data_IF_402729964981
#
_entry.id   IF_402729964981
#
_cell.length_a   1.000
_cell.length_b   1.000
_cell.length_c   1.000
_cell.angle_alpha   90.00
_cell.angle_beta   90.00
_cell.angle_gamma   90.00
#
_symmetry.space_group_name_H-M   'P 1'
#
loop_
_entity.id
_entity.type
_entity.pdbx_description
1 polymer ?
#
# COMPACT_ATOMS: atom_id res chain seq x y z
N UNK A 1 -20.90 13.96 -28.72
CA UNK A 1 -19.86 13.29 -28.01
C UNK A 1 -19.25 13.91 -26.15
N UNK A 2 -19.97 13.63 -25.41
CA UNK A 2 -19.62 14.05 -24.22
C UNK A 2 -17.95 13.75 -23.96
N UNK A 3 -17.62 14.84 -23.42
CA UNK A 3 -16.07 14.03 -22.99
C UNK A 3 -16.42 13.54 -21.22
N UNK A 4 -16.15 12.18 -21.64
CA UNK A 4 -15.63 11.47 -20.57
C UNK A 4 -14.40 11.38 -20.24
N UNK A 5 -14.09 12.69 -20.00
CA UNK A 5 -13.20 13.01 -18.97
C UNK A 5 -12.74 11.71 -17.83
N UNK A 6 -12.40 11.07 -17.96
CA UNK A 6 -12.49 9.83 -17.47
C UNK A 6 -11.77 9.61 -15.99
N UNK A 7 -12.20 9.70 -14.66
CA UNK A 7 -11.81 10.42 -13.34
C UNK A 7 -10.15 9.52 -13.46
N UNK A 8 -9.74 10.48 -13.48
CA UNK A 8 -8.20 10.21 -13.07
C UNK A 8 -7.97 9.30 -11.81
N UNK A 9 -7.62 8.22 -11.72
CA UNK A 9 -7.47 7.47 -10.36
C UNK A 9 -6.80 9.03 -9.58
N UNK A 10 -6.65 8.26 -8.10
CA UNK A 10 -6.14 9.42 -7.11
C UNK A 10 -5.41 8.09 -6.09
N UNK A 11 -5.35 6.89 -6.51
CA UNK A 11 -4.49 5.60 -5.72
C UNK A 11 -3.09 5.53 -5.48
N UNK A 12 -2.50 5.69 -4.66
CA UNK A 12 -0.83 5.77 -4.02
C UNK A 12 -0.65 4.08 -3.36
N UNK A 13 -0.05 3.25 -4.13
CA UNK A 13 -0.11 2.23 -3.68
C UNK A 13 1.64 1.82 -2.64
N UNK A 14 1.49 1.58 -1.65
CA UNK A 14 2.59 1.09 -1.07
C UNK A 14 2.94 -0.79 -1.25
N UNK A 15 3.69 -0.96 -1.74
CA UNK A 15 4.07 -3.07 -1.86
C UNK A 15 5.32 -3.18 -1.14
N UNK A 16 4.57 -4.04 -0.57
CA UNK A 16 6.12 -4.65 0.15
C UNK A 16 6.17 -6.32 0.69
N UNK A 17 6.71 -6.92 0.24
CA UNK A 17 6.75 -8.46 -0.09
C UNK A 17 8.38 -9.10 1.24
N UNK A 18 7.69 -10.07 1.47
CA UNK A 18 8.62 -11.02 2.14
C UNK A 18 8.98 -12.34 1.30
N UNK A 19 9.96 -13.31 2.48
CA UNK A 19 10.41 -14.33 1.61
C UNK A 19 9.39 -15.26 1.62
N UNK A 20 8.50 -15.77 1.97
CA UNK A 20 7.22 -16.82 1.93
C UNK A 20 6.46 -16.37 0.92
N UNK A 21 6.66 -15.08 0.02
CA UNK A 21 5.83 -14.42 -1.03
C UNK A 21 4.53 -13.77 -0.64
N UNK A 22 4.33 -13.45 0.78
CA UNK A 22 3.40 -12.80 1.59
C UNK A 22 3.63 -11.74 0.62
N UNK A 23 2.38 -10.84 0.36
CA UNK A 23 2.56 -9.43 -0.16
C UNK A 23 1.67 -8.30 1.37
N UNK A 24 2.01 -7.43 1.45
CA UNK A 24 1.18 -6.54 2.33
C UNK A 24 1.33 -4.78 1.42
N UNK A 25 0.07 -4.66 1.62
CA UNK A 25 -0.66 -3.70 0.40
C UNK A 25 -1.11 -2.65 0.99
N UNK A 26 -0.62 -1.17 0.83
CA UNK A 26 -1.50 -0.09 1.76
C UNK A 26 -1.71 0.60 0.61
N UNK A 27 -3.35 1.13 0.33
CA UNK A 27 -4.13 1.62 -1.26
C UNK A 27 -4.68 2.68 -0.14
N UNK A 28 -3.74 4.03 -0.73
CA UNK A 28 -4.18 5.41 -0.36
C UNK A 28 -4.96 6.39 -1.04
N UNK A 29 -6.38 6.69 -1.47
CA UNK A 29 -7.34 7.32 -1.83
C UNK A 29 -6.95 8.83 -1.82
N UNK A 30 -5.99 9.24 -2.84
CA UNK A 30 -5.77 10.99 -2.14
C UNK A 30 -7.12 11.88 -2.03
N UNK A 31 -8.37 11.07 -2.85
CA UNK A 31 -9.39 12.16 -2.76
C UNK A 31 -10.45 11.79 -1.59
N UNK A 32 -10.91 10.87 -0.94
CA UNK A 32 -11.28 10.37 0.18
C UNK A 32 -10.39 10.56 1.20
N UNK A 33 -9.26 10.82 0.86
CA UNK A 33 -8.27 10.08 1.83
C UNK A 33 -8.46 9.14 2.58
N UNK A 34 -8.86 8.32 2.27
CA UNK A 34 -9.03 6.62 2.59
C UNK A 34 -7.85 5.49 2.21
N UNK A 35 -7.62 4.89 3.74
CA UNK A 35 -6.55 3.77 3.39
C UNK A 35 -6.96 2.62 3.56
N UNK A 36 -6.77 1.63 2.45
CA UNK A 36 -7.17 0.36 2.74
C UNK A 36 -6.15 -0.14 2.57
N UNK A 37 -5.89 -1.45 3.83
CA UNK A 37 -4.93 -2.37 3.95
C UNK A 37 -5.13 -3.54 3.75
N UNK A 38 -4.31 -4.58 3.11
CA UNK A 38 -4.52 -6.17 2.29
C UNK A 38 -3.28 -6.53 2.78
N UNK A 39 -3.39 -8.22 3.03
CA UNK A 39 -2.06 -8.53 3.38
C UNK A 39 -2.73 -10.34 2.70
N UNK A 40 -2.10 -10.68 1.59
CA UNK A 40 -1.98 -12.27 1.16
C UNK A 40 -1.14 -12.81 1.12
N UNK A 41 -1.18 -14.27 0.59
CA UNK A 41 0.03 -14.98 0.16
C UNK A 41 0.02 -14.97 -1.13
N UNK A 42 0.46 -14.52 -2.09
CA UNK A 42 1.15 -14.99 -3.52
C UNK A 42 1.37 -16.73 -3.64
N UNK A 43 0.41 -17.40 -3.80
CA UNK A 43 0.50 -18.49 -4.29
C UNK A 43 1.19 -19.33 -5.45
N UNK A 44 1.56 -18.05 -6.62
CA UNK A 44 1.78 -17.98 -8.18
C UNK A 44 3.27 -17.23 -8.29
N UNK A 45 3.94 -17.80 -9.33
CA UNK A 45 5.02 -16.98 -9.38
C UNK A 45 4.51 -15.82 -10.58
N UNK A 46 3.10 -16.02 -10.78
CA UNK A 46 2.99 -15.15 -11.88
C UNK A 46 2.54 -13.32 -11.04
N UNK A 47 1.94 -13.72 -9.61
CA UNK A 47 1.56 -12.82 -8.60
C UNK A 47 0.10 -11.97 -9.29
N UNK A 48 -1.00 -12.90 -9.61
CA UNK A 48 -2.08 -12.75 -9.64
C UNK A 48 -2.86 -11.86 -8.82
N UNK A 49 -2.99 -12.35 -8.14
CA UNK A 49 -3.53 -11.41 -6.42
C UNK A 49 -2.96 -9.70 -6.59
N UNK A 50 -1.83 -9.45 -6.81
CA UNK A 50 -1.13 -8.45 -6.63
C UNK A 50 -1.64 -7.49 -8.12
N UNK A 51 -1.76 -8.43 -9.43
CA UNK A 51 -2.06 -7.60 -10.49
C UNK A 51 -3.55 -7.49 -10.33
N UNK A 52 -4.39 -7.84 -10.08
CA UNK A 52 -5.85 -7.66 -9.85
C UNK A 52 -5.86 -6.62 -8.80
N UNK A 53 -5.35 -6.60 -7.85
CA UNK A 53 -5.81 -5.47 -6.76
C UNK A 53 -4.92 -4.33 -7.36
N UNK A 54 -4.16 -3.87 -7.82
CA UNK A 54 -3.26 -3.26 -8.51
C UNK A 54 -4.05 -2.61 -9.86
N UNK A 55 -4.62 -3.30 -10.50
CA UNK A 55 -5.93 -3.11 -11.85
C UNK A 55 -7.20 -2.58 -11.38
N UNK A 56 -7.55 -3.27 -9.94
CA UNK A 56 -8.66 -2.46 -8.89
C UNK A 56 -8.47 -0.97 -8.90
N UNK A 57 -7.56 -0.85 -8.16
CA UNK A 57 -7.45 0.26 -7.83
C UNK A 57 -6.72 1.53 -8.70
N UNK A 58 -5.50 0.88 -10.05
CA UNK A 58 -5.50 1.68 -10.94
C UNK A 58 -4.43 2.73 -10.44
N UNK A 59 -3.56 2.73 -9.79
CA UNK A 59 -2.93 3.46 -9.39
C UNK A 59 -1.92 4.63 -9.85
N UNK A 60 -1.72 5.66 -9.25
CA UNK A 60 -0.66 7.09 -10.17
C UNK A 60 0.71 6.30 -9.72
N UNK A 61 0.93 5.90 -8.41
CA UNK A 61 1.90 5.52 -7.82
C UNK A 61 2.44 4.06 -7.13
N UNK A 62 3.22 3.93 -7.54
CA UNK A 62 3.26 2.54 -6.65
C UNK A 62 4.83 2.68 -6.07
N UNK A 63 4.76 2.70 -4.80
CA UNK A 63 5.60 2.76 -4.09
C UNK A 63 6.48 1.22 -3.37
N UNK A 64 7.84 0.84 -4.02
CA UNK A 64 8.20 -0.15 -3.41
C UNK A 64 9.64 0.14 -2.34
N UNK A 65 10.05 -1.19 -1.76
CA UNK A 65 11.59 -1.42 -1.35
C UNK A 65 12.67 -0.93 -2.32
N UNK A 66 13.59 -0.84 -2.37
CA UNK A 66 14.46 -1.23 -3.00
C UNK A 66 14.74 -2.29 -3.21
N UNK A 67 15.12 -2.83 -4.68
CA UNK A 67 15.78 -4.13 -5.29
C UNK A 67 17.25 -4.41 -4.54
N UNK A 68 17.60 -4.57 -3.50
CA UNK A 68 19.18 -5.44 -2.98
C UNK A 68 18.28 -6.46 -4.18
N UNK A 69 19.22 -7.41 -4.85
CA UNK A 69 19.45 -8.73 -5.33
C UNK A 69 19.85 -9.24 -4.64
N UNK A 70 18.46 -9.90 -3.76
CA UNK A 70 18.31 -10.94 -2.53
C UNK A 70 18.85 -12.35 -3.48
N UNK A 71 19.74 -12.89 -3.13
CA UNK A 71 19.87 -14.08 -3.95
C UNK A 71 19.42 -15.06 -4.00
N UNK A 72 17.81 -14.80 -2.97
CA UNK A 72 16.91 -16.01 -3.32
C UNK A 72 15.93 -15.68 -3.48
N UNK A 73 15.43 -14.60 -4.43
CA UNK A 73 14.17 -13.85 -5.40
C UNK A 73 13.68 -13.13 -4.11
N UNK A 74 13.69 -12.41 -3.45
CA UNK A 74 13.30 -11.54 -2.62
C UNK A 74 12.44 -9.82 -3.44
N UNK A 75 12.54 -9.93 -4.69
CA UNK A 75 12.48 -9.02 -5.95
C UNK A 75 11.09 -8.86 -6.61
N UNK A 76 10.50 -10.15 -6.28
CA UNK A 76 9.00 -10.41 -6.69
C UNK A 76 7.71 -8.97 -7.23
N UNK A 77 7.61 -8.13 -6.29
CA UNK A 77 7.10 -7.07 -6.45
C UNK A 77 7.56 -5.95 -7.11
N UNK A 78 8.75 -5.50 -7.15
CA UNK A 78 9.03 -4.80 -7.23
C UNK A 78 9.78 -4.71 -9.03
N UNK A 79 10.05 -6.35 -9.28
CA UNK A 79 9.97 -6.76 -10.61
C UNK A 79 8.91 -6.92 -11.18
N UNK A 80 7.81 -7.34 -10.83
CA UNK A 80 6.60 -7.13 -11.31
C UNK A 80 5.76 -5.82 -11.93
N UNK A 81 6.13 -4.84 -10.88
CA UNK A 81 6.25 -3.46 -11.19
C UNK A 81 7.14 -2.89 -12.20
N UNK A 82 8.38 -3.34 -12.66
CA UNK A 82 9.16 -2.79 -13.74
C UNK A 82 8.51 -3.64 -15.27
N UNK A 83 8.04 -4.92 -15.20
CA UNK A 83 7.50 -6.14 -16.44
C UNK A 83 6.51 -5.08 -16.52
N UNK A 84 5.03 -5.25 -15.75
CA UNK A 84 4.07 -4.87 -16.16
C UNK A 84 3.47 -3.62 -15.85
N UNK A 85 3.85 -2.55 -15.14
CA UNK A 85 3.43 -1.30 -14.78
C UNK A 85 4.62 -0.10 -14.94
N UNK A 86 5.23 -0.40 -16.15
CA UNK A 86 6.00 0.58 -16.37
C UNK A 86 5.71 2.22 -16.88
N UNK A 87 4.63 2.31 -17.27
CA UNK A 87 3.68 3.22 -17.42
C UNK A 87 3.62 4.17 -15.79
N UNK A 88 3.12 3.27 -15.13
CA UNK A 88 2.67 3.69 -13.45
C UNK A 88 4.51 4.54 -13.02
N UNK A 89 4.19 5.22 -12.23
CA UNK A 89 5.29 6.24 -11.73
C UNK A 89 5.58 5.36 -10.59
N UNK A 90 6.85 4.61 -10.53
CA UNK A 90 7.31 3.36 -9.51
C UNK A 90 8.77 4.74 -8.80
N UNK A 91 8.18 4.16 -7.39
CA UNK A 91 8.96 5.50 -6.46
C UNK A 91 9.41 4.07 -5.72
N UNK A 92 11.20 4.07 -5.47
CA UNK A 92 11.69 3.05 -4.27
C UNK A 92 11.94 4.45 -2.99
N UNK A 93 11.33 3.69 -1.99
CA UNK A 93 12.24 4.12 -0.31
C UNK A 93 13.10 3.01 -0.10
N UNK A 94 13.56 3.17 1.07
CA UNK A 94 14.81 3.08 1.76
C UNK A 94 13.46 1.77 2.64
N UNK A 95 14.17 0.69 2.73
CA UNK A 95 13.40 -0.36 3.61
C UNK A 95 13.43 0.25 4.85
N UNK A 96 13.68 0.94 5.76
CA UNK A 96 13.73 1.53 6.85
C UNK A 96 12.50 2.35 7.13
N UNK A 97 11.92 2.39 5.67
CA UNK A 97 10.36 3.34 5.70
C UNK A 97 9.18 2.41 5.43
N UNK A 98 9.57 1.37 5.28
CA UNK A 98 8.60 0.33 5.28
C UNK A 98 8.92 -0.65 6.97
N UNK A 99 8.12 0.18 7.79
CA UNK A 99 8.36 0.15 9.10
C UNK A 99 6.92 -0.27 10.20
N UNK A 100 6.30 -1.53 10.27
CA UNK A 100 5.18 -2.06 10.52
C UNK A 100 4.72 -1.59 12.44
N UNK A 101 5.85 -1.14 12.75
CA UNK A 101 5.40 -0.40 14.38
C UNK A 101 5.05 0.84 13.78
N UNK A 102 5.82 1.67 13.27
CA UNK A 102 5.13 3.17 12.67
C UNK A 102 3.88 3.02 11.90
N UNK A 103 4.17 2.09 11.41
CA UNK A 103 2.76 2.17 10.67
C UNK A 103 0.68 1.40 11.41
N UNK A 104 2.24 0.58 12.18
CA UNK A 104 0.37 0.15 13.68
C UNK A 104 0.32 1.39 14.56
N UNK A 105 1.13 2.41 14.55
CA UNK A 105 0.71 3.63 15.17
C UNK A 105 0.05 4.42 14.26
N UNK A 106 0.44 4.83 13.18
CA UNK A 106 -0.44 5.78 12.28
C UNK A 106 -1.99 5.37 11.95
N UNK A 107 -2.00 4.09 11.80
CA UNK A 107 -3.08 3.24 11.23
C UNK A 107 -4.07 3.10 12.85
N UNK A 108 -3.27 3.02 14.08
CA UNK A 108 -4.17 3.18 15.14
C UNK A 108 -4.84 4.73 15.53
N UNK A 109 -3.66 5.83 15.20
CA UNK A 109 -4.26 6.82 15.05
C UNK A 109 -5.39 7.37 14.48
N UNK A 110 -5.30 6.64 12.96
CA UNK A 110 -6.00 6.82 12.17
C UNK A 110 -7.47 6.59 12.67
N UNK A 111 -7.47 5.45 13.21
CA UNK A 111 -8.36 4.45 13.34
C UNK A 111 -8.90 4.58 14.53
N UNK A 112 -8.68 5.28 15.62
CA UNK A 112 -8.96 5.74 17.18
C UNK A 112 -10.32 7.16 16.96
N UNK A 113 -10.53 7.48 15.58
CA UNK A 113 -11.81 8.20 15.61
C UNK A 113 -12.58 7.24 14.77
N UNK A 114 -12.75 5.97 14.84
CA UNK A 114 -13.27 5.61 14.25
C UNK A 114 -13.77 3.98 15.20
N UNK A 115 -15.18 3.70 15.79
CA UNK A 115 -15.51 2.96 17.01
C UNK A 115 -14.89 1.49 16.54
N UNK A 116 -15.50 1.25 14.87
CA UNK A 116 -14.97 -0.04 14.27
C UNK A 116 -14.17 -0.61 14.12
N UNK A 117 -12.83 -0.09 14.91
CA UNK A 117 -11.45 -0.39 14.66
C UNK A 117 -10.98 -1.40 15.49
N UNK A 118 -11.76 -1.49 16.50
CA UNK A 118 -11.57 -2.55 18.13
C UNK A 118 -11.47 -3.68 17.67
N UNK A 119 -10.09 -3.87 17.68
CA UNK A 119 -9.38 -5.62 16.61
C UNK A 119 -7.94 -5.04 16.50
N UNK A 120 -7.11 -4.18 16.27
CA UNK A 120 -6.21 -3.73 15.77
C UNK A 120 -4.96 -4.34 16.67
N UNK A 121 -5.00 -4.58 18.13
CA UNK A 121 -4.51 -4.78 18.99
C UNK A 121 -4.49 -6.25 19.30
N UNK A 122 -4.61 -7.27 18.64
CA UNK A 122 -4.94 -8.68 18.72
C UNK A 122 -4.42 -9.42 17.14
N UNK A 123 -4.21 -8.14 16.36
CA UNK A 123 -4.13 -8.88 14.69
C UNK A 123 -2.72 -7.92 14.12
N UNK A 124 -1.76 -7.20 15.06
CA UNK A 124 -0.70 -6.71 14.85
C UNK A 124 0.19 -7.43 13.77
N UNK A 125 0.82 -8.81 14.69
CA UNK A 125 1.41 -9.56 14.17
C UNK A 125 0.85 -10.72 13.00
N UNK A 126 -0.49 -10.26 12.59
CA UNK A 126 -0.42 -11.10 10.85
C UNK A 126 -0.77 -9.99 10.08
N UNK A 127 -0.54 -8.93 10.45
CA UNK A 127 -0.84 -7.25 9.47
C UNK A 127 0.57 -6.78 9.05
N UNK A 128 1.56 -7.25 10.25
CA UNK A 128 3.06 -6.80 9.91
C UNK A 128 3.08 -6.00 8.48
N UNK A 129 3.16 -6.61 7.40
CA UNK A 129 3.55 -6.70 6.11
C UNK A 129 2.76 -5.43 5.34
N UNK A 130 1.49 -5.08 5.68
CA UNK A 130 0.53 -3.87 5.10
C UNK A 130 0.35 -2.58 5.66
N UNK A 131 0.66 -2.81 7.32
CA UNK A 131 1.16 -1.85 8.31
C UNK A 131 2.50 -1.04 7.77
N UNK A 132 3.56 -1.95 7.22
CA UNK A 132 5.13 -1.62 6.64
C UNK A 132 4.65 -0.85 5.55
N UNK A 133 3.80 -1.03 4.90
CA UNK A 133 3.33 -0.65 3.11
C UNK A 133 2.44 0.66 3.61
N UNK A 134 1.81 0.71 4.67
CA UNK A 134 1.57 2.25 5.44
C UNK A 134 1.86 2.93 5.56
N UNK A 135 2.95 2.74 6.77
CA UNK A 135 4.36 3.43 7.14
C UNK A 135 5.23 4.34 5.63
N UNK A 136 5.01 3.40 4.68
CA UNK A 136 5.86 4.06 3.71
C UNK A 136 5.35 5.00 2.80
N UNK A 137 3.63 4.09 2.26
CA UNK A 137 3.01 5.38 1.93
C UNK A 137 2.24 6.74 2.53
N UNK A 138 2.05 6.22 4.07
CA UNK A 138 2.17 7.94 4.41
C UNK A 138 3.03 8.40 4.24
N UNK A 139 4.61 8.17 4.86
CA UNK A 139 5.58 8.99 4.70
C UNK A 139 5.68 9.67 3.56
N UNK A 140 5.17 8.61 1.97
CA UNK A 140 5.53 9.39 0.98
C UNK A 140 4.24 10.61 0.58
N UNK A 141 3.45 10.29 0.94
CA UNK A 141 2.31 11.20 0.98
C UNK A 141 3.02 13.16 1.89
N UNK A 142 3.55 12.69 3.02
CA UNK A 142 3.61 13.83 3.87
C UNK A 142 4.48 14.51 3.37
N UNK A 143 5.68 13.95 2.33
CA UNK A 143 6.82 14.20 2.00
C UNK A 143 6.40 15.34 0.41
N UNK A 144 5.64 14.61 -0.09
CA UNK A 144 4.52 15.71 -1.33
C UNK A 144 3.66 16.49 -1.06
N UNK A 145 2.87 16.01 -0.60
CA UNK A 145 1.53 16.89 0.05
C UNK A 145 1.51 17.29 1.41
N UNK A 146 2.18 17.37 2.41
CA UNK A 146 1.77 17.82 3.47
C UNK A 146 2.63 19.37 3.69
N UNK A 147 3.80 19.59 3.14
CA UNK A 147 4.43 21.04 3.08
C UNK A 147 3.50 22.08 2.13
N UNK A 148 2.47 21.48 1.32
CA UNK A 148 1.54 22.26 0.34
C UNK A 148 0.27 23.18 1.44
N UNK A 149 0.35 22.74 2.48
CA UNK A 149 -0.98 23.61 3.75
C UNK A 149 -1.94 22.98 3.41
N UNK A 150 -2.04 21.49 2.53
CA UNK A 150 -3.74 21.10 2.72
C UNK A 150 -3.23 20.11 3.82
N UNK A 151 -4.16 20.07 4.65
CA UNK A 151 -4.90 19.30 5.77
C UNK A 151 -5.83 18.27 5.30
N UNK A 152 -5.09 17.20 4.59
CA UNK A 152 -6.42 16.84 4.41
C UNK A 152 -6.43 15.35 5.86
N UNK A 153 -7.81 15.62 6.61
CA UNK A 153 -8.38 14.40 7.40
C UNK A 153 -8.92 12.95 6.74
N UNK A 154 -7.54 12.36 6.94
CA UNK A 154 -7.34 10.96 6.63
C UNK A 154 -8.51 10.20 7.44
N UNK A 155 -9.54 9.40 6.68
CA UNK A 155 -10.58 8.94 7.30
C UNK A 155 -10.33 7.25 7.17
N UNK A 156 -10.08 6.70 7.45
CA UNK A 156 -9.47 4.80 7.82
C UNK A 156 -10.90 4.30 7.55
N UNK A 157 -11.17 3.57 6.77
CA UNK A 157 -11.65 2.62 6.09
C UNK A 157 -10.80 1.14 6.29
N UNK A 158 -11.23 0.62 7.29
CA UNK A 158 -10.33 -0.91 7.18
C UNK A 158 -11.71 -1.65 6.64
N UNK A 159 -11.18 -2.46 5.65
CA UNK A 159 -11.38 -3.32 4.50
C UNK A 159 -10.53 -4.62 4.40
N UNK A 160 -10.51 -5.55 5.92
CA UNK A 160 -9.52 -6.45 5.78
C UNK A 160 -9.85 -7.77 4.83
N UNK A 161 -10.13 -7.76 3.49
CA UNK A 161 -10.17 -8.75 2.42
C UNK A 161 -9.53 -10.10 2.86
N UNK A 162 -10.00 -10.81 3.75
CA UNK A 162 -9.38 -12.34 3.49
C UNK A 162 -9.44 -13.22 2.43
N UNK A 163 -9.10 -13.91 1.69
CA UNK A 163 -8.86 -14.54 0.65
C UNK A 163 -9.57 -15.70 1.24
N UNK A 164 -10.95 -16.12 0.23
CA UNK A 164 -12.24 -16.97 0.98
C UNK A 164 -11.00 -18.14 0.57
#
# INVERSE_FOLDING_TARGET
MEDDAGERSNFVIGLIENRAKEVGVAAFDLRSASLHLSQYIETSSSYQNTKTLLHFYDPLVIIVPPNKLAPDGMVGVSILVDRFYSSIKKVIMARGCFDDTKGAVLVKNLAAKEPSALGLDTYYKQYYLCLAAASATIKWYNKFFSPVGIRHEISGYFLFSHPT
#
